data_IF_388921609521
#
_entry.id   IF_388921609521
#
_cell.length_a   1.000
_cell.length_b   1.000
_cell.length_c   1.000
_cell.angle_alpha   90.00
_cell.angle_beta   90.00
_cell.angle_gamma   90.00
#
_symmetry.space_group_name_H-M   'P 1'
#
loop_
_entity.id
_entity.type
_entity.pdbx_description
1 polymer ?
#
# COMPACT_ATOMS: atom_id res chain seq x y z
N UNK A 1 17.65 9.46 -10.61
CA UNK A 1 16.82 8.42 -9.64
C UNK A 1 17.20 7.19 -10.82
N UNK A 2 18.12 6.26 -10.16
CA UNK A 2 18.05 4.79 -11.24
C UNK A 2 16.38 4.08 -10.87
N UNK A 3 16.07 4.13 -11.84
CA UNK A 3 14.45 3.08 -11.75
C UNK A 3 14.41 1.83 -11.22
N UNK A 4 13.77 1.62 -10.26
CA UNK A 4 13.99 0.16 -10.26
C UNK A 4 12.90 -0.59 -11.15
N UNK A 5 13.02 -1.89 -11.51
CA UNK A 5 12.44 -2.97 -12.33
C UNK A 5 12.13 -4.11 -11.20
N UNK A 6 10.91 -4.49 -11.45
CA UNK A 6 10.62 -5.42 -10.80
C UNK A 6 10.51 -6.62 -10.74
N UNK A 7 10.64 -6.68 -12.48
CA UNK A 7 10.88 -7.76 -13.11
C UNK A 7 12.19 -8.51 -13.81
N UNK A 8 13.21 -7.43 -14.03
CA UNK A 8 14.22 -7.14 -14.50
C UNK A 8 15.45 -6.69 -13.68
N UNK A 9 16.72 -7.59 -13.54
CA UNK A 9 17.83 -7.25 -12.59
C UNK A 9 18.20 -6.20 -13.23
N UNK A 10 18.87 -5.89 -14.19
CA UNK A 10 19.36 -4.71 -14.74
C UNK A 10 19.09 -4.23 -15.84
N UNK A 11 19.65 -2.90 -15.95
CA UNK A 11 19.32 -2.03 -16.90
C UNK A 11 20.24 -1.94 -18.11
N UNK A 12 20.24 -1.69 -19.68
CA UNK A 12 19.14 -1.40 -20.06
C UNK A 12 18.36 -3.08 -20.21
N UNK A 13 16.98 -2.96 -20.17
CA UNK A 13 16.18 -4.00 -20.22
C UNK A 13 16.30 -5.02 -21.60
N UNK A 14 17.41 -5.47 -21.69
CA UNK A 14 17.65 -6.39 -22.84
C UNK A 14 16.78 -7.98 -22.72
N UNK A 15 16.08 -8.19 -21.83
CA UNK A 15 15.77 -9.48 -21.61
C UNK A 15 16.20 -10.52 -21.18
N UNK A 16 17.64 -9.98 -21.08
CA UNK A 16 18.54 -11.50 -20.54
C UNK A 16 18.74 -11.48 -18.94
N UNK A 17 18.05 -10.43 -18.57
CA UNK A 17 18.77 -10.34 -16.58
C UNK A 17 16.99 -10.32 -16.07
N UNK A 18 16.25 -11.69 -16.31
CA UNK A 18 14.87 -11.65 -15.63
C UNK A 18 15.03 -12.39 -14.26
N UNK A 19 14.56 -11.90 -13.47
CA UNK A 19 14.61 -12.24 -12.12
C UNK A 19 13.61 -13.69 -12.22
N UNK A 20 14.38 -14.25 -11.36
CA UNK A 20 14.11 -15.87 -11.18
C UNK A 20 12.99 -15.89 -10.52
N UNK A 21 11.99 -15.09 -10.20
CA UNK A 21 10.26 -15.59 -9.85
C UNK A 21 9.50 -15.25 -11.14
N UNK A 22 10.26 -14.29 -11.69
CA UNK A 22 9.38 -14.01 -12.54
C UNK A 22 9.83 -14.84 -14.23
N UNK A 23 10.98 -15.84 -14.32
CA UNK A 23 11.11 -16.03 -15.22
C UNK A 23 10.07 -16.64 -15.99
N UNK A 24 9.10 -17.75 -15.55
CA UNK A 24 7.87 -18.16 -16.26
C UNK A 24 7.10 -17.38 -16.22
N UNK A 25 6.58 -16.24 -15.99
CA UNK A 25 5.66 -15.44 -16.26
C UNK A 25 6.26 -14.58 -17.41
N UNK A 26 7.71 -14.66 -17.75
CA UNK A 26 8.74 -13.80 -18.82
C UNK A 26 8.39 -14.66 -20.23
N UNK A 27 8.17 -15.52 -19.88
CA UNK A 27 8.36 -16.70 -20.64
C UNK A 27 7.10 -16.64 -21.42
N UNK A 28 6.06 -17.04 -20.55
CA UNK A 28 4.21 -16.84 -20.91
C UNK A 28 4.06 -15.60 -21.42
N UNK A 29 4.74 -14.40 -21.18
CA UNK A 29 4.47 -13.07 -21.59
C UNK A 29 5.16 -13.08 -23.14
N UNK A 30 6.21 -13.47 -23.56
CA UNK A 30 6.95 -13.17 -24.74
C UNK A 30 6.34 -14.70 -25.59
N UNK A 31 5.24 -15.35 -25.30
CA UNK A 31 4.57 -16.16 -25.67
C UNK A 31 3.21 -15.50 -26.89
N UNK A 32 2.36 -14.60 -26.43
CA UNK A 32 1.47 -13.80 -26.20
C UNK A 32 1.57 -13.35 -28.01
N UNK A 33 0.28 -13.17 -27.99
CA UNK A 33 0.20 -12.93 -29.69
C UNK A 33 0.50 -10.94 -29.59
N UNK A 34 1.16 -10.47 -30.75
CA UNK A 34 1.23 -9.22 -30.62
C UNK A 34 -0.78 -8.18 -30.88
N UNK A 35 -0.23 -7.54 -29.39
CA UNK A 35 -1.71 -7.18 -29.57
C UNK A 35 -2.43 -7.55 -27.96
N UNK A 36 -2.35 -8.68 -27.83
CA UNK A 36 -3.04 -9.62 -26.58
C UNK A 36 -3.08 -8.65 -25.33
N UNK A 37 -1.92 -8.45 -24.21
CA UNK A 37 -2.40 -7.60 -23.48
C UNK A 37 -2.80 -6.19 -23.93
N UNK A 38 -3.02 -5.79 -24.97
CA UNK A 38 -3.91 -4.49 -25.44
C UNK A 38 -5.39 -5.11 -24.93
N UNK A 39 -5.38 -6.00 -26.07
CA UNK A 39 -7.17 -6.25 -25.51
C UNK A 39 -7.30 -6.71 -24.24
N UNK A 40 -6.51 -7.31 -23.62
CA UNK A 40 -6.89 -7.44 -22.46
C UNK A 40 -7.15 -6.77 -21.73
N UNK A 41 -6.39 -5.45 -21.55
CA UNK A 41 -6.32 -4.16 -20.57
C UNK A 41 -7.63 -3.42 -21.58
N UNK A 42 -8.30 -3.69 -22.38
CA UNK A 42 -9.71 -2.81 -22.68
C UNK A 42 -10.68 -3.51 -21.90
N UNK A 43 -10.33 -5.24 -21.94
CA UNK A 43 -11.90 -6.27 -21.46
C UNK A 43 -11.79 -5.60 -20.63
N UNK A 44 -10.39 -5.72 -19.29
CA UNK A 44 -10.40 -4.84 -17.90
C UNK A 44 -11.41 -3.76 -17.85
N UNK A 45 -10.62 -2.75 -18.37
CA UNK A 45 -11.42 -1.50 -18.29
C UNK A 45 -12.79 -1.87 -18.44
N UNK A 46 -13.34 -2.54 -19.38
CA UNK A 46 -14.57 -2.51 -19.78
C UNK A 46 -15.56 -3.71 -18.51
N UNK A 47 -15.05 -4.09 -17.88
CA UNK A 47 -15.29 -5.02 -16.41
C UNK A 47 -15.00 -4.14 -15.48
N UNK A 48 -14.40 -3.11 -14.66
CA UNK A 48 -13.88 -2.46 -13.77
C UNK A 48 -15.65 -1.07 -14.61
N UNK A 49 -15.37 -0.46 -15.48
CA UNK A 49 -16.53 0.64 -15.71
C UNK A 49 -18.05 -0.03 -15.54
N UNK A 50 -17.66 -1.80 -16.07
CA UNK A 50 -19.22 -2.05 -15.87
C UNK A 50 -19.43 -2.30 -13.71
N UNK A 51 -18.72 -3.32 -13.33
CA UNK A 51 -18.84 -3.23 -11.91
C UNK A 51 -19.27 -2.20 -10.77
N UNK A 52 -18.56 -0.95 -11.45
CA UNK A 52 -18.34 0.34 -10.83
C UNK A 52 -16.91 0.45 -9.81
N UNK A 53 -16.24 -0.46 -10.18
CA UNK A 53 -14.80 -0.58 -9.73
C UNK A 53 -14.30 0.91 -9.99
N UNK A 54 -14.34 1.87 -9.48
CA UNK A 54 -13.90 3.73 -9.17
C UNK A 54 -13.59 4.58 -8.25
N UNK A 55 -12.97 5.56 -8.57
CA UNK A 55 -12.71 5.81 -7.17
C UNK A 55 -12.96 7.35 -7.72
N UNK A 56 -13.55 8.37 -6.69
CA UNK A 56 -13.63 9.64 -7.05
C UNK A 56 -12.38 10.51 -6.91
N UNK A 57 -11.87 11.41 -7.95
CA UNK A 57 -11.43 12.16 -7.78
C UNK A 57 -11.70 13.76 -7.02
N UNK A 58 -10.77 13.73 -5.38
CA UNK A 58 -11.41 14.90 -5.24
C UNK A 58 -10.16 16.11 -5.77
N UNK A 59 -11.42 17.19 -5.98
CA UNK A 59 -10.64 18.73 -6.84
C UNK A 59 -10.89 18.89 -7.97
N UNK A 60 -11.07 17.91 -8.67
CA UNK A 60 -11.91 18.09 -10.03
C UNK A 60 -13.35 18.14 -10.40
N UNK A 61 -14.19 19.10 -10.02
CA UNK A 61 -15.52 19.57 -10.13
C UNK A 61 -15.71 19.63 -11.24
N UNK A 62 -16.80 18.68 -12.00
CA UNK A 62 -17.20 19.38 -13.12
C UNK A 62 -18.00 20.62 -13.29
N UNK A 63 -18.58 21.13 -14.60
CA UNK A 63 -19.20 22.10 -14.19
C UNK A 63 -20.67 22.07 -13.69
N UNK A 64 -21.04 20.89 -13.51
CA UNK A 64 -22.67 20.20 -12.79
C UNK A 64 -21.54 20.28 -11.18
N UNK A 65 -20.54 20.49 -10.61
CA UNK A 65 -20.06 19.96 -8.91
C UNK A 65 -20.16 19.05 -8.65
N UNK A 66 -20.18 17.80 -9.38
CA UNK A 66 -19.79 16.29 -9.62
C UNK A 66 -18.62 16.08 -9.46
N UNK A 67 -17.99 15.29 -8.70
CA UNK A 67 -16.66 14.36 -8.62
C UNK A 67 -16.25 13.80 -9.54
N UNK A 68 -15.22 14.26 -10.56
CA UNK A 68 -14.68 13.35 -11.48
C UNK A 68 -14.47 11.94 -11.04
N UNK A 69 -15.79 10.65 -11.22
CA UNK A 69 -15.24 9.21 -11.23
C UNK A 69 -13.97 9.09 -12.19
N UNK A 70 -13.16 8.34 -11.89
CA UNK A 70 -12.19 7.98 -12.79
C UNK A 70 -11.75 6.13 -12.32
N UNK A 71 -11.71 5.57 -13.33
CA UNK A 71 -11.42 3.87 -12.99
C UNK A 71 -9.68 3.53 -12.53
N UNK A 72 -10.32 2.74 -11.58
CA UNK A 72 -9.21 2.33 -10.85
C UNK A 72 -7.77 2.07 -12.18
N UNK A 73 -6.45 2.55 -12.30
CA UNK A 73 -5.74 1.88 -12.66
C UNK A 73 -5.25 0.60 -12.38
N UNK A 74 -5.18 -0.01 -13.51
CA UNK A 74 -5.10 -2.10 -13.08
C UNK A 74 -4.04 -2.20 -14.34
N UNK A 75 -3.03 -2.92 -13.36
CA UNK A 75 -1.65 -3.45 -14.23
C UNK A 75 -2.06 -5.04 -14.46
N UNK A 76 -1.78 -5.44 -15.93
CA UNK A 76 -1.88 -6.60 -16.20
C UNK A 76 -0.87 -7.45 -15.75
N UNK A 77 0.24 -6.90 -15.36
CA UNK A 77 1.28 -7.89 -15.23
C UNK A 77 1.06 -7.50 -13.39
N UNK A 78 1.30 -8.90 -13.10
CA UNK A 78 1.63 -9.37 -11.42
C UNK A 78 2.53 -8.77 -10.63
N UNK A 79 2.52 -8.24 -9.61
CA UNK A 79 3.88 -8.37 -8.82
C UNK A 79 3.76 -9.41 -7.94
N UNK A 80 5.35 -10.42 -8.15
CA UNK A 80 5.67 -11.55 -8.03
C UNK A 80 6.06 -11.11 -6.39
N UNK A 81 5.63 -11.45 -5.55
CA UNK A 81 6.47 -11.48 -4.03
C UNK A 81 7.01 -12.87 -4.01
N UNK A 82 8.33 -13.35 -3.55
CA UNK A 82 8.54 -14.61 -3.38
C UNK A 82 8.49 -14.87 -1.94
N UNK A 83 8.06 -15.75 -1.54
CA UNK A 83 8.25 -16.47 -0.08
C UNK A 83 9.06 -16.09 1.17
N UNK A 84 10.50 -15.95 0.78
CA UNK A 84 11.11 -15.53 1.70
C UNK A 84 11.56 -13.93 2.06
N UNK A 85 10.89 -13.22 0.68
CA UNK A 85 10.91 -11.65 0.66
C UNK A 85 9.63 -11.55 1.41
N UNK A 86 8.88 -12.25 1.10
CA UNK A 86 7.25 -12.05 2.33
C UNK A 86 7.57 -12.20 3.68
N UNK A 87 7.89 -13.46 4.02
CA UNK A 87 8.20 -13.66 5.16
C UNK A 87 9.30 -12.49 5.78
N UNK A 88 10.20 -11.85 5.35
CA UNK A 88 10.74 -10.95 5.77
C UNK A 88 10.31 -9.66 5.48
N UNK A 89 9.50 -9.08 5.02
CA UNK A 89 8.14 -8.07 4.95
C UNK A 89 7.04 -8.11 5.80
N UNK A 90 6.69 -9.41 5.78
CA UNK A 90 5.85 -9.74 7.08
C UNK A 90 6.09 -9.37 8.93
N UNK A 91 7.58 -9.92 8.94
CA UNK A 91 7.87 -9.32 9.94
C UNK A 91 8.00 -8.07 10.55
N UNK A 92 8.02 -6.99 9.19
CA UNK A 92 8.40 -5.80 9.53
C UNK A 92 6.60 -4.77 10.01
N UNK A 93 6.42 -5.57 8.87
CA UNK A 93 4.51 -5.17 8.74
C UNK A 93 4.23 -5.66 10.39
N UNK A 94 3.88 -6.70 11.08
CA UNK A 94 3.69 -7.03 12.24
C UNK A 94 4.18 -6.10 13.38
N UNK A 95 5.58 -5.92 12.97
CA UNK A 95 5.91 -5.00 14.17
C UNK A 95 5.63 -3.72 14.17
N UNK A 96 5.33 -3.08 12.80
CA UNK A 96 4.55 -1.99 12.95
C UNK A 96 3.07 -1.83 13.07
N UNK A 97 2.41 -2.74 13.11
CA UNK A 97 1.31 -2.82 13.35
C UNK A 97 0.81 -3.01 15.12
N UNK A 98 1.82 -3.46 15.87
CA UNK A 98 2.02 -4.10 16.90
C UNK A 98 2.48 -2.66 17.41
N UNK A 99 3.05 -1.87 17.32
CA UNK A 99 3.71 -0.51 17.87
C UNK A 99 2.55 0.66 17.56
N UNK A 100 1.98 0.34 16.31
CA UNK A 100 0.12 1.21 16.62
C UNK A 100 -0.51 0.84 17.34
N UNK A 101 -1.09 -0.05 17.27
CA UNK A 101 -1.89 -0.47 18.72
C UNK A 101 -1.33 -0.51 19.62
N UNK A 102 0.11 -0.39 20.42
CA UNK A 102 0.46 0.09 21.67
C UNK A 102 0.89 1.55 21.61
N UNK A 103 0.55 2.51 20.61
CA UNK A 103 0.33 3.57 20.62
C UNK A 103 -0.85 4.21 21.19
N UNK A 104 -2.24 3.37 20.58
CA UNK A 104 -3.59 3.69 20.85
C UNK A 104 -3.48 3.38 22.04
N UNK A 105 -3.15 2.49 22.74
CA UNK A 105 -3.19 2.17 23.67
C UNK A 105 -3.59 2.84 24.94
N UNK A 106 -1.46 3.38 24.40
CA UNK A 106 -1.07 4.31 25.40
C UNK A 106 -2.09 5.85 25.35
N UNK A 107 -1.97 6.25 23.97
CA UNK A 107 -3.08 7.46 24.10
C UNK A 107 -4.30 7.14 24.98
N UNK A 108 -4.97 6.34 25.20
CA UNK A 108 -6.41 5.93 25.62
C UNK A 108 -6.04 5.52 26.97
N UNK A 109 -5.06 5.28 27.63
CA UNK A 109 -4.76 4.98 28.90
C UNK A 109 -3.82 6.04 29.76
N UNK A 110 -2.43 5.60 29.32
CA UNK A 110 -1.22 6.07 30.18
C UNK A 110 -0.92 7.49 29.95
N UNK A 111 -0.96 7.37 28.30
CA UNK A 111 -0.49 8.88 27.46
C UNK A 111 1.14 9.44 27.97
N UNK A 112 1.45 8.04 28.01
CA UNK A 112 3.70 8.17 28.06
C UNK A 112 4.40 9.03 27.23
N UNK A 113 3.38 8.82 25.97
CA UNK A 113 4.49 9.48 25.19
C UNK A 113 4.11 11.02 24.65
N UNK A 114 2.78 11.17 25.15
CA UNK A 114 2.32 12.57 25.63
C UNK A 114 3.09 13.09 26.91
N UNK A 115 3.41 12.83 27.78
CA UNK A 115 3.46 13.23 28.91
C UNK A 115 5.74 13.54 29.01
N UNK A 116 5.85 12.33 27.84
CA UNK A 116 7.27 12.54 27.65
C UNK A 116 7.60 13.85 26.93
N UNK A 117 6.62 14.38 26.02
CA UNK A 117 6.74 15.49 24.98
C UNK A 117 7.51 14.45 23.72
N UNK A 118 7.54 13.01 23.60
CA UNK A 118 7.67 12.86 22.05
C UNK A 118 6.34 13.41 21.17
N UNK A 119 5.33 13.13 21.23
CA UNK A 119 4.35 13.90 20.53
C UNK A 119 3.86 15.14 21.25
N UNK A 120 3.38 15.46 20.68
CA UNK A 120 2.58 16.78 21.13
C UNK A 120 1.43 16.68 21.20
N UNK A 121 0.47 17.24 22.60
CA UNK A 121 -0.33 16.38 23.03
C UNK A 121 -1.76 17.35 22.66
N UNK A 122 -1.30 18.33 22.02
CA UNK A 122 -2.42 19.22 21.17
C UNK A 122 -3.19 18.39 19.36
N UNK A 123 -1.93 17.48 18.66
CA UNK A 123 -1.78 17.13 18.04
C UNK A 123 -2.66 15.89 17.92
N UNK A 124 -2.98 15.23 19.01
CA UNK A 124 -4.00 13.90 19.71
C UNK A 124 -5.36 14.52 20.50
N UNK A 125 -5.05 14.92 20.96
CA UNK A 125 -6.50 15.33 22.20
C UNK A 125 -7.09 16.28 21.55
N UNK A 126 -6.84 17.46 20.37
CA UNK A 126 -8.01 17.89 19.60
C UNK A 126 -8.19 17.63 18.34
N UNK A 127 -7.35 16.62 18.07
CA UNK A 127 -8.14 15.65 16.90
C UNK A 127 -9.42 15.38 16.77
N UNK A 128 -10.48 16.04 15.73
CA UNK A 128 -11.90 15.29 16.02
C UNK A 128 -11.75 13.87 15.83
N UNK A 129 -10.71 13.16 15.60
CA UNK A 129 -10.79 11.55 15.84
C UNK A 129 -10.73 10.97 16.83
N UNK A 130 -9.80 11.68 17.82
CA UNK A 130 -9.81 11.09 19.08
C UNK A 130 -11.53 10.98 19.65
N UNK A 131 -11.23 9.58 20.24
CA UNK A 131 -12.60 9.12 20.74
C UNK A 131 -12.73 9.30 22.46
N UNK A 132 -12.80 10.87 23.25
CA UNK A 132 -13.12 10.35 24.51
C UNK A 132 -13.83 8.88 25.31
N UNK A 133 -14.76 8.76 24.58
CA UNK A 133 -15.45 7.67 25.46
C UNK A 133 -14.14 6.18 25.34
N UNK A 134 -13.21 6.23 24.83
CA UNK A 134 -12.23 5.37 24.33
C UNK A 134 -11.50 5.10 25.65
N UNK A 135 -11.23 6.29 26.38
CA UNK A 135 -10.48 6.54 27.46
C UNK A 135 -10.41 5.42 28.69
N UNK A 136 -9.70 5.02 29.02
CA UNK A 136 -9.46 3.87 30.11
C UNK A 136 -11.12 2.43 30.08
N UNK A 137 -10.98 2.45 28.37
CA UNK A 137 -11.85 1.61 27.80
C UNK A 137 -11.12 0.21 27.85
N UNK A 138 -11.90 -0.88 28.28
CA UNK A 138 -10.66 -2.58 28.30
C UNK A 138 -11.20 -2.60 26.55
N UNK A 139 -10.12 -2.88 25.58
CA UNK A 139 -10.39 -3.18 24.36
C UNK A 139 -9.76 -4.68 24.57
N UNK A 140 -10.75 -5.67 24.19
CA UNK A 140 -10.04 -7.16 23.85
C UNK A 140 -8.88 -7.21 23.17
N UNK A 141 -7.54 -8.26 23.96
CA UNK A 141 -6.28 -8.33 23.18
C UNK A 141 -5.68 -7.33 23.14
N UNK A 142 -5.96 -5.70 23.15
CA UNK A 142 -5.47 -5.01 22.97
C UNK A 142 -5.65 -4.21 21.50
N UNK A 143 -6.40 -4.93 20.82
CA UNK A 143 -6.67 -4.72 19.34
C UNK A 143 -7.31 -3.37 19.28
N UNK A 144 -7.12 -1.88 18.55
CA UNK A 144 -7.43 -1.06 18.38
C UNK A 144 -7.71 -0.84 16.89
N UNK A 145 -7.10 -1.56 15.93
CA UNK A 145 -6.86 -1.62 14.44
C UNK A 145 -6.82 -3.03 14.31
N UNK A 146 -8.16 -3.97 13.82
CA UNK A 146 -8.51 -4.88 13.40
C UNK A 146 -8.17 -4.93 12.05
N UNK A 147 -8.30 -3.94 10.85
CA UNK A 147 -7.58 -4.23 9.80
C UNK A 147 -7.10 -2.51 9.44
N UNK A 148 -5.82 -2.97 9.17
CA UNK A 148 -4.71 -2.10 8.63
C UNK A 148 -4.24 -2.51 7.45
N UNK A 149 -3.86 -1.59 6.49
CA UNK A 149 -3.84 -1.15 5.68
C UNK A 149 -2.67 -0.43 5.31
N UNK A 150 -0.98 -1.42 4.86
CA UNK A 150 -0.36 -0.55 5.11
C UNK A 150 0.35 -0.46 3.73
N UNK A 151 0.58 0.71 3.26
CA UNK A 151 0.78 1.24 2.18
C UNK A 151 2.47 0.99 1.63
N UNK A 152 3.03 0.31 0.97
CA UNK A 152 4.10 0.13 0.39
C UNK A 152 4.70 0.18 -0.97
N UNK A 153 5.88 0.59 -1.11
CA UNK A 153 6.22 0.70 -2.40
C UNK A 153 7.46 0.28 -2.40
N UNK A 154 8.40 -0.47 -3.74
CA UNK A 154 9.44 -0.99 -3.56
C UNK A 154 10.35 0.34 -4.77
N UNK A 155 11.19 0.62 -4.11
CA UNK A 155 12.23 1.66 -4.95
C UNK A 155 13.63 1.52 -4.81
N UNK A 156 14.51 2.15 -6.04
CA UNK A 156 15.98 1.57 -5.52
C UNK A 156 16.23 2.47 -4.47
N UNK A 157 17.36 1.89 -3.89
CA UNK A 157 18.00 2.96 -2.98
C UNK A 157 18.98 3.25 -3.23
N UNK A 158 20.63 4.17 -2.65
CA UNK A 158 21.35 4.13 -3.63
C UNK A 158 22.62 3.29 -3.98
N UNK A 159 22.21 2.04 -4.04
CA UNK A 159 23.16 1.13 -4.67
C UNK A 159 22.12 0.61 -5.78
N UNK A 160 21.07 0.97 -6.03
CA UNK A 160 20.10 0.50 -7.13
C UNK A 160 19.38 -0.78 -7.00
N UNK A 161 19.28 -0.96 -5.44
CA UNK A 161 18.50 -2.16 -4.92
C UNK A 161 17.19 -2.09 -4.86
N UNK A 162 16.21 -2.62 -4.76
CA UNK A 162 14.96 -2.50 -4.41
C UNK A 162 14.72 -2.67 -2.82
N UNK A 163 14.53 -1.69 -2.17
CA UNK A 163 14.08 -1.21 -1.02
C UNK A 163 12.74 -1.31 -1.03
N UNK A 164 11.81 -1.58 -0.03
CA UNK A 164 10.40 -1.51 0.65
C UNK A 164 10.37 -0.20 1.03
N UNK A 165 9.62 0.49 1.03
CA UNK A 165 9.48 1.82 2.26
C UNK A 165 7.54 1.82 2.16
N UNK A 166 7.50 2.02 3.58
CA UNK A 166 5.77 2.60 3.82
C UNK A 166 5.87 4.15 3.40
N UNK A 167 4.49 3.93 2.64
CA UNK A 167 4.28 5.45 2.43
C UNK A 167 3.18 5.97 3.83
N UNK A 168 1.96 4.93 4.12
CA UNK A 168 1.15 5.19 4.98
C UNK A 168 0.61 4.10 5.85
N UNK A 169 -0.34 4.37 6.40
CA UNK A 169 -0.71 3.31 7.85
C UNK A 169 -2.29 3.88 7.40
N UNK A 170 -3.00 2.77 6.74
CA UNK A 170 -4.56 3.15 6.86
C UNK A 170 -5.34 2.36 8.24
N UNK A 171 -5.42 2.59 9.49
CA UNK A 171 -5.58 2.13 10.61
C UNK A 171 -7.21 2.10 10.74
N UNK A 172 -8.06 2.51 9.96
CA UNK A 172 -9.78 2.66 9.73
C UNK A 172 -10.21 2.22 8.81
N UNK A 173 -11.28 1.87 9.03
CA UNK A 173 -12.31 0.87 7.66
C UNK A 173 -13.44 2.06 8.08
#
# INVERSE_FOLDING_TARGET
MSKFDEMYALLPFDGSDVREHYKRYAHWLAQQPAGAMQDRRAEAEMIFRRVGITFAVYGDKDEEGVGSERLIPFDLVPRIIPAAEWAWMERGLVQRVTALNRFLHDLYHGQDILRAGIVPAELVLHNAQYRLQMQGAPVPHGVYAHIAGIDIVRAANAQGEGQYYVLEDNLRV
#
